data_IF_913206647687
#
_entry.id   IF_913206647687
#
_cell.length_a   1.000
_cell.length_b   1.000
_cell.length_c   1.000
_cell.angle_alpha   90.00
_cell.angle_beta   90.00
_cell.angle_gamma   90.00
#
_symmetry.space_group_name_H-M   'P 1'
#
loop_
_entity.id
_entity.type
_entity.pdbx_description
1 polymer ?
#
# COMPACT_ATOMS: atom_id res chain seq x y z
N UNK A 1 -23.51 -34.00 6.47
CA UNK A 1 -22.55 -34.05 7.42
C UNK A 1 -21.20 -33.27 6.24
N UNK A 2 -20.27 -32.32 6.65
CA UNK A 2 -20.26 -31.18 7.54
C UNK A 2 -20.08 -30.06 6.64
N UNK A 3 -20.64 -29.07 6.82
CA UNK A 3 -20.32 -27.64 6.99
C UNK A 3 -18.83 -27.69 7.18
N UNK A 4 -18.22 -26.58 6.69
CA UNK A 4 -17.81 -25.35 7.30
C UNK A 4 -16.89 -24.05 6.10
N UNK A 5 -17.85 -23.07 6.48
CA UNK A 5 -16.95 -21.59 6.77
C UNK A 5 -16.07 -21.17 5.93
N UNK A 6 -15.81 -20.03 5.62
CA UNK A 6 -16.13 -18.50 5.90
C UNK A 6 -16.08 -17.29 4.92
N UNK A 7 -17.02 -16.29 4.35
CA UNK A 7 -16.83 -15.22 4.77
C UNK A 7 -15.80 -14.46 3.50
N UNK A 8 -15.97 -13.31 3.46
CA UNK A 8 -17.01 -12.03 3.25
C UNK A 8 -16.90 -11.28 2.36
N UNK A 9 -18.07 -10.68 1.72
CA UNK A 9 -19.10 -9.24 2.43
C UNK A 9 -20.20 -9.00 0.87
N UNK A 10 -21.12 -10.02 1.38
CA UNK A 10 -22.34 -9.30 1.33
C UNK A 10 -23.44 -9.72 2.09
N UNK A 11 -23.14 -10.07 3.31
CA UNK A 11 -24.12 -10.77 3.95
C UNK A 11 -24.24 -9.95 5.42
N UNK A 12 -24.84 -8.43 5.20
CA UNK A 12 -25.26 -7.36 5.96
C UNK A 12 -26.68 -6.36 5.66
N UNK A 13 -27.66 -7.11 5.93
CA UNK A 13 -28.83 -5.86 5.79
C UNK A 13 -29.75 -7.71 5.19
N UNK A 14 -30.68 -8.17 6.40
CA UNK A 14 -31.83 -8.44 6.05
C UNK A 14 -32.21 -9.75 7.20
N UNK A 15 -31.86 -9.09 8.54
CA UNK A 15 -32.69 -9.87 9.63
C UNK A 15 -33.68 -9.71 10.31
N UNK A 16 -35.26 -9.30 9.98
CA UNK A 16 -35.92 -8.68 10.90
C UNK A 16 -37.06 -9.91 11.37
N UNK A 17 -37.02 -10.59 12.09
CA UNK A 17 -37.88 -12.12 13.05
C UNK A 17 -39.06 -11.60 12.66
N UNK A 18 -40.00 -12.51 12.76
CA UNK A 18 -41.59 -12.50 12.42
C UNK A 18 -41.93 -12.72 13.52
N UNK A 19 -42.61 -11.72 13.85
CA UNK A 19 -43.77 -12.50 14.85
C UNK A 19 -45.35 -11.74 14.20
N UNK A 20 -46.39 -12.94 14.54
CA UNK A 20 -47.47 -12.99 14.48
C UNK A 20 -48.32 -12.87 15.92
N UNK A 21 -49.32 -11.72 15.85
CA UNK A 21 -50.69 -12.84 15.98
C UNK A 21 -51.67 -12.02 15.54
N UNK A 22 -52.65 -12.89 14.37
CA UNK A 22 -53.93 -13.01 13.99
C UNK A 22 -54.46 -11.52 13.69
N UNK A 23 -55.48 -12.03 12.53
CA UNK A 23 -56.57 -11.64 12.00
C UNK A 23 -56.63 -10.22 11.10
N UNK A 24 -56.41 -9.86 9.90
CA UNK A 24 -56.78 -9.29 8.87
C UNK A 24 -56.49 -9.76 7.36
N UNK A 25 -57.18 -9.79 6.56
CA UNK A 25 -56.83 -10.13 5.71
C UNK A 25 -55.89 -9.13 4.47
N UNK A 26 -54.67 -9.89 4.34
CA UNK A 26 -53.10 -9.20 3.74
C UNK A 26 -52.94 -9.78 2.98
N UNK A 27 -53.00 -9.38 1.69
CA UNK A 27 -52.19 -9.34 0.26
C UNK A 27 -51.15 -10.07 0.86
N UNK A 28 -50.27 -11.59 0.37
CA UNK A 28 -48.99 -12.15 0.59
C UNK A 28 -47.91 -10.77 0.18
N UNK A 29 -47.39 -10.44 1.24
CA UNK A 29 -45.78 -9.74 0.95
C UNK A 29 -45.18 -9.74 -0.62
N UNK A 30 -45.68 -9.03 -1.87
CA UNK A 30 -44.94 -8.96 -2.91
C UNK A 30 -43.13 -9.59 -2.85
N UNK A 31 -43.14 -10.10 -3.30
CA UNK A 31 -41.50 -9.96 -3.32
C UNK A 31 -40.63 -9.09 -3.47
N UNK A 32 -39.67 -8.58 -3.02
CA UNK A 32 -38.82 -7.23 -3.69
C UNK A 32 -38.35 -7.47 -4.88
N UNK A 33 -39.00 -6.44 -5.75
CA UNK A 33 -38.67 -6.51 -7.38
C UNK A 33 -37.16 -6.57 -7.63
N UNK A 34 -36.40 -5.38 -6.99
CA UNK A 34 -35.28 -5.13 -7.18
C UNK A 34 -34.19 -6.91 -6.27
N UNK A 35 -34.60 -7.73 -5.52
CA UNK A 35 -34.02 -8.62 -5.06
C UNK A 35 -34.49 -9.88 -5.96
N UNK A 36 -35.48 -9.70 -6.45
CA UNK A 36 -36.05 -10.94 -7.62
C UNK A 36 -35.13 -11.08 -9.03
N UNK A 37 -35.06 -9.99 -9.73
CA UNK A 37 -34.67 -9.42 -10.60
C UNK A 37 -32.72 -9.72 -10.42
N UNK A 38 -32.34 -9.35 -9.07
CA UNK A 38 -30.59 -9.90 -8.79
C UNK A 38 -30.19 -11.04 -8.42
N UNK A 39 -31.57 -12.02 -8.11
CA UNK A 39 -31.50 -13.66 -7.81
C UNK A 39 -31.53 -14.04 -8.90
N UNK A 40 -32.40 -14.20 -10.14
CA UNK A 40 -32.59 -14.04 -11.19
C UNK A 40 -31.28 -14.02 -12.07
N UNK A 41 -30.12 -12.72 -11.97
CA UNK A 41 -29.03 -12.72 -13.03
C UNK A 41 -28.25 -13.70 -12.50
N UNK A 42 -28.17 -13.79 -10.98
CA UNK A 42 -27.41 -14.50 -10.15
C UNK A 42 -27.42 -16.24 -10.56
N UNK A 43 -28.66 -16.38 -11.02
CA UNK A 43 -28.62 -18.02 -11.15
C UNK A 43 -28.65 -18.36 -12.60
N UNK A 44 -29.12 -17.44 -13.67
CA UNK A 44 -28.92 -17.53 -15.42
C UNK A 44 -27.14 -17.55 -15.36
N UNK A 45 -26.61 -16.58 -14.58
CA UNK A 45 -24.94 -16.63 -14.85
C UNK A 45 -24.82 -17.83 -14.03
N UNK A 46 -24.85 -18.83 -13.19
CA UNK A 46 -24.75 -20.12 -12.84
C UNK A 46 -25.00 -20.89 -13.58
N UNK A 47 -25.99 -21.31 -14.14
CA UNK A 47 -26.62 -21.68 -15.44
C UNK A 47 -25.37 -22.10 -16.67
N UNK A 48 -24.99 -20.46 -16.24
CA UNK A 48 -24.04 -20.04 -17.81
C UNK A 48 -24.84 -19.56 -19.21
N UNK A 49 -26.66 -19.40 -18.81
CA UNK A 49 -27.02 -18.44 -19.77
C UNK A 49 -26.99 -17.11 -19.28
N UNK A 50 -26.06 -16.82 -19.80
CA UNK A 50 -25.53 -15.52 -19.89
C UNK A 50 -26.37 -14.42 -20.61
N UNK A 51 -27.12 -14.58 -21.76
CA UNK A 51 -27.86 -13.37 -22.60
C UNK A 51 -28.94 -13.23 -21.09
N UNK A 52 -29.69 -14.60 -20.47
CA UNK A 52 -30.80 -14.02 -20.18
C UNK A 52 -30.60 -13.51 -18.72
N UNK A 53 -29.15 -13.37 -18.18
CA UNK A 53 -28.46 -12.75 -17.06
C UNK A 53 -27.98 -11.43 -17.39
N UNK A 54 -27.29 -11.03 -18.94
CA UNK A 54 -27.70 -9.62 -18.89
C UNK A 54 -28.90 -9.08 -19.25
N UNK A 55 -29.91 -9.71 -19.57
CA UNK A 55 -31.49 -8.96 -19.51
C UNK A 55 -32.15 -9.13 -18.13
N UNK A 56 -31.64 -10.27 -17.29
CA UNK A 56 -31.83 -9.87 -15.66
C UNK A 56 -31.26 -8.40 -15.37
N UNK A 57 -30.00 -8.40 -15.56
CA UNK A 57 -29.12 -7.34 -14.96
C UNK A 57 -29.39 -6.11 -16.01
N UNK A 58 -29.89 -6.27 -16.96
CA UNK A 58 -30.97 -4.67 -17.43
C UNK A 58 -32.11 -4.29 -16.84
N UNK A 59 -32.90 -5.64 -16.44
CA UNK A 59 -34.36 -5.20 -15.79
C UNK A 59 -34.20 -4.89 -14.10
N UNK A 60 -32.76 -5.00 -13.92
CA UNK A 60 -31.84 -4.49 -12.00
C UNK A 60 -32.04 -3.10 -12.58
N UNK A 61 -30.94 -2.60 -13.40
CA UNK A 61 -30.86 -1.31 -13.47
C UNK A 61 -32.01 -0.74 -13.57
N UNK A 62 -32.85 -0.82 -14.47
CA UNK A 62 -34.21 -0.09 -14.94
C UNK A 62 -34.99 0.39 -12.93
N UNK A 63 -34.91 -1.34 -12.53
CA UNK A 63 -35.82 -1.12 -11.06
C UNK A 63 -34.58 0.10 -10.23
N UNK A 64 -33.61 -0.35 -10.42
CA UNK A 64 -32.89 0.77 -9.80
C UNK A 64 -32.87 2.34 -9.96
N UNK A 65 -33.15 2.01 -11.27
CA UNK A 65 -33.52 3.83 -11.51
C UNK A 65 -34.90 4.98 -11.06
N UNK A 66 -35.51 3.82 -11.04
CA UNK A 66 -36.73 4.36 -10.32
C UNK A 66 -36.31 5.36 -9.10
N UNK A 67 -37.21 6.06 -8.41
CA UNK A 67 -36.66 6.42 -6.76
C UNK A 67 -37.26 5.65 -5.75
N UNK A 68 -38.32 5.15 -5.84
CA UNK A 68 -38.70 4.26 -4.71
C UNK A 68 -38.04 3.22 -4.58
N UNK A 69 -36.66 2.87 -5.04
CA UNK A 69 -35.34 2.16 -4.80
C UNK A 69 -34.17 2.65 -4.82
N UNK A 70 -34.11 4.06 -4.59
CA UNK A 70 -33.05 4.80 -4.40
C UNK A 70 -32.64 4.18 -2.82
N UNK A 71 -33.11 3.95 -1.92
CA UNK A 71 -32.61 3.21 -0.58
C UNK A 71 -32.02 2.33 -0.79
N UNK A 72 -31.89 1.34 -1.96
CA UNK A 72 -31.57 -0.18 -1.95
C UNK A 72 -30.04 -0.37 -3.06
N UNK A 73 -29.90 0.80 -3.71
CA UNK A 73 -28.67 1.33 -5.38
C UNK A 73 -27.69 1.19 -4.65
N UNK A 74 -26.72 1.44 -3.26
CA UNK A 74 -26.06 1.56 -2.70
C UNK A 74 -25.66 0.36 -1.99
N UNK A 75 -26.42 -0.70 -1.86
CA UNK A 75 -26.20 -1.97 -1.28
C UNK A 75 -26.21 -3.45 -2.60
N UNK A 76 -27.27 -2.91 -3.65
CA UNK A 76 -27.18 -3.73 -4.73
C UNK A 76 -26.21 -3.42 -5.88
N UNK A 77 -25.76 -2.11 -6.39
CA UNK A 77 -25.02 -1.79 -7.21
C UNK A 77 -23.50 -2.61 -7.18
N UNK A 78 -22.97 -3.00 -6.32
CA UNK A 78 -21.27 -3.64 -6.48
C UNK A 78 -21.78 -5.16 -6.61
N UNK A 79 -22.97 -5.56 -6.45
CA UNK A 79 -23.04 -6.90 -7.29
C UNK A 79 -23.36 -6.79 -8.64
N UNK A 80 -24.18 -5.70 -9.06
CA UNK A 80 -24.86 -5.69 -10.45
C UNK A 80 -23.45 -5.60 -11.18
N UNK A 81 -22.28 -4.76 -10.93
CA UNK A 81 -21.04 -4.20 -11.43
C UNK A 81 -20.58 -5.81 -11.69
N UNK A 82 -20.21 -6.23 -10.67
CA UNK A 82 -19.68 -7.85 -10.50
C UNK A 82 -20.15 -8.43 -11.65
N UNK A 83 -21.78 -9.05 -11.53
CA UNK A 83 -22.25 -9.61 -12.54
C UNK A 83 -22.51 -9.04 -13.94
N UNK A 84 -22.28 -8.23 -14.20
CA UNK A 84 -22.44 -7.26 -15.69
C UNK A 84 -21.00 -7.54 -15.90
N UNK A 85 -19.83 -7.25 -15.32
CA UNK A 85 -18.74 -7.50 -15.64
C UNK A 85 -18.20 -9.30 -16.52
N UNK A 86 -18.59 -9.97 -15.37
CA UNK A 86 -18.72 -11.25 -15.54
C UNK A 86 -19.32 -11.85 -16.91
N UNK A 87 -20.33 -11.43 -16.95
CA UNK A 87 -21.21 -11.45 -18.48
C UNK A 87 -20.73 -11.18 -19.39
N UNK A 88 -20.19 -9.80 -19.50
CA UNK A 88 -19.68 -9.30 -20.53
C UNK A 88 -18.26 -9.97 -20.64
N UNK A 89 -17.57 -10.56 -20.18
CA UNK A 89 -16.09 -11.22 -20.50
C UNK A 89 -16.37 -12.29 -20.82
N UNK A 90 -17.03 -13.26 -20.19
CA UNK A 90 -17.83 -14.74 -21.19
C UNK A 90 -18.55 -14.43 -22.32
N UNK A 91 -19.30 -12.99 -22.98
CA UNK A 91 -19.44 -12.26 -23.95
C UNK A 91 -18.01 -12.23 -24.79
N UNK A 92 -17.24 -12.11 -24.51
CA UNK A 92 -16.07 -11.66 -25.21
C UNK A 92 -16.14 -9.59 -25.73
N UNK A 93 -17.46 -9.55 -24.68
CA UNK A 93 -16.46 -7.73 -24.75
C UNK A 93 -16.18 -7.39 -23.31
N UNK A 94 -14.73 -7.38 -23.69
CA UNK A 94 -13.72 -7.12 -23.17
C UNK A 94 -14.17 -5.39 -22.50
N UNK A 95 -14.25 -4.69 -23.40
CA UNK A 95 -14.08 -2.79 -23.22
C UNK A 95 -15.35 -2.96 -22.20
N UNK A 96 -16.82 -3.42 -21.99
CA UNK A 96 -18.02 -3.60 -21.20
C UNK A 96 -17.51 -4.12 -20.00
N UNK A 97 -16.53 -5.28 -19.72
CA UNK A 97 -15.60 -6.02 -18.75
C UNK A 97 -15.27 -4.88 -18.13
N UNK A 98 -14.76 -4.33 -18.60
CA UNK A 98 -13.12 -3.42 -17.96
C UNK A 98 -13.95 -2.40 -17.26
N UNK A 99 -14.76 -1.64 -18.00
CA UNK A 99 -15.92 -0.67 -17.28
C UNK A 99 -16.48 -1.00 -15.87
N UNK A 100 -17.25 -1.95 -16.09
CA UNK A 100 -18.29 -2.63 -14.97
C UNK A 100 -17.15 -3.01 -13.43
N UNK A 101 -15.68 -3.27 -14.07
CA UNK A 101 -14.90 -4.08 -12.90
C UNK A 101 -14.65 -2.46 -12.22
N UNK A 102 -14.12 -1.44 -13.61
CA UNK A 102 -13.90 -0.12 -12.33
C UNK A 102 -14.87 0.36 -11.38
N UNK A 103 -16.20 0.18 -12.17
CA UNK A 103 -17.35 0.63 -11.35
C UNK A 103 -17.40 -0.11 -10.14
N UNK A 104 -17.04 -1.30 -10.04
CA UNK A 104 -16.92 -2.22 -8.80
C UNK A 104 -16.16 -2.29 -7.91
N UNK A 105 -14.98 -1.84 -8.00
CA UNK A 105 -13.87 -1.60 -7.37
C UNK A 105 -13.79 0.02 -6.99
N UNK A 106 -14.73 0.69 -7.17
CA UNK A 106 -15.07 2.16 -6.19
C UNK A 106 -16.21 1.27 -5.02
N UNK A 107 -16.80 0.86 -4.90
CA UNK A 107 -17.35 0.42 -3.77
C UNK A 107 -16.50 -0.69 -3.35
N UNK A 108 -15.60 -1.71 -4.18
CA UNK A 108 -15.16 -2.96 -3.35
C UNK A 108 -13.57 -2.81 -3.74
N UNK A 109 -12.78 -1.94 -3.50
CA UNK A 109 -11.28 -1.68 -3.85
C UNK A 109 -10.22 -3.03 -3.38
N UNK A 110 -10.61 -3.86 -2.70
CA UNK A 110 -9.49 -4.64 -2.18
C UNK A 110 -10.30 -6.15 -2.62
N UNK A 111 -11.16 -6.38 -3.22
CA UNK A 111 -11.91 -7.37 -3.74
C UNK A 111 -11.17 -8.36 -4.34
N UNK A 112 -11.04 -10.22 -3.63
CA UNK A 112 -10.47 -10.80 -4.58
C UNK A 112 -11.54 -11.97 -4.81
N UNK A 113 -10.96 -12.17 -6.01
CA UNK A 113 -12.17 -14.07 -6.36
C UNK A 113 -11.58 -15.00 -5.47
N UNK A 114 -12.76 -16.33 -5.17
CA UNK A 114 -12.29 -17.63 -4.84
C UNK A 114 -11.78 -18.44 -5.73
N UNK A 115 -10.35 -19.02 -5.89
CA UNK A 115 -9.53 -19.68 -6.85
C UNK A 115 -10.30 -20.80 -7.57
N UNK A 116 -11.94 -21.51 -6.72
CA UNK A 116 -12.43 -22.61 -6.93
C UNK A 116 -13.51 -22.27 -7.61
N UNK A 117 -14.04 -20.90 -7.61
CA UNK A 117 -15.16 -20.41 -8.16
C UNK A 117 -15.04 -20.14 -9.76
N UNK A 118 -13.71 -19.29 -9.71
CA UNK A 118 -13.42 -18.73 -11.28
C UNK A 118 -12.33 -19.17 -12.20
N UNK A 119 -12.08 -19.21 -13.67
CA UNK A 119 -10.90 -19.88 -14.22
C UNK A 119 -9.89 -18.87 -14.02
N UNK A 120 -8.66 -19.46 -14.12
CA UNK A 120 -6.98 -19.20 -14.21
C UNK A 120 -7.32 -17.52 -14.67
N UNK A 121 -7.61 -17.51 -16.04
CA UNK A 121 -7.81 -16.47 -16.94
C UNK A 121 -8.31 -15.55 -16.72
N UNK A 122 -9.73 -15.70 -15.83
CA UNK A 122 -10.66 -14.98 -15.82
C UNK A 122 -10.24 -13.91 -14.28
N UNK A 123 -9.22 -14.65 -13.05
CA UNK A 123 -8.51 -13.95 -11.82
C UNK A 123 -7.95 -13.20 -12.24
N UNK A 124 -7.08 -13.35 -13.52
CA UNK A 124 -5.69 -12.73 -13.73
C UNK A 124 -6.39 -11.50 -14.76
N UNK A 125 -7.36 -11.68 -15.10
CA UNK A 125 -8.19 -10.50 -15.78
C UNK A 125 -8.51 -9.66 -14.62
N UNK A 126 -9.22 -10.16 -13.85
CA UNK A 126 -9.74 -9.20 -12.62
C UNK A 126 -8.74 -8.82 -11.52
N UNK A 127 -7.85 -9.37 -11.43
CA UNK A 127 -6.74 -8.61 -10.62
C UNK A 127 -6.00 -7.58 -11.26
N UNK A 128 -5.46 -7.42 -12.45
CA UNK A 128 -5.08 -6.83 -13.38
C UNK A 128 -6.33 -5.35 -13.76
N UNK A 129 -7.60 -5.61 -13.79
CA UNK A 129 -8.53 -4.18 -13.35
C UNK A 129 -8.28 -4.09 -11.55
N UNK A 130 -8.40 -4.40 -11.49
CA UNK A 130 -8.23 -4.28 -9.82
C UNK A 130 -6.46 -3.40 -9.31
N UNK A 131 -6.29 -3.80 -10.28
CA UNK A 131 -4.50 -3.46 -9.50
C UNK A 131 -4.84 -2.03 -10.43
N UNK A 132 -5.20 -1.68 -11.75
CA UNK A 132 -5.89 -0.33 -12.63
C UNK A 132 -6.51 0.84 -12.09
N UNK A 133 -7.14 -0.07 -11.51
CA UNK A 133 -8.85 0.78 -10.50
C UNK A 133 -7.82 1.73 -9.40
N UNK A 134 -6.82 0.61 -8.46
CA UNK A 134 -6.16 1.30 -7.40
C UNK A 134 -5.08 2.08 -8.06
N UNK A 135 -4.84 2.27 -9.03
CA UNK A 135 -3.59 2.97 -9.42
C UNK A 135 -4.57 4.11 -10.19
N UNK A 136 -4.99 4.09 -10.66
CA UNK A 136 -6.30 5.24 -11.25
C UNK A 136 -6.74 5.98 -10.01
N UNK A 137 -6.86 5.75 -8.89
CA UNK A 137 -7.65 6.20 -7.82
C UNK A 137 -6.08 7.15 -7.01
N UNK A 138 -5.27 6.20 -7.39
CA UNK A 138 -4.20 6.77 -6.73
C UNK A 138 -3.36 7.94 -7.76
N UNK A 139 -3.62 8.07 -8.88
CA UNK A 139 -3.42 9.48 -9.74
C UNK A 139 -4.32 10.29 -9.33
N UNK A 140 -6.12 10.06 -9.33
CA UNK A 140 -6.62 10.92 -9.06
C UNK A 140 -7.01 11.35 -7.45
N UNK A 141 -6.08 11.21 -6.36
CA UNK A 141 -6.31 11.48 -5.30
C UNK A 141 -5.82 12.90 -5.14
N UNK A 142 -5.99 13.76 -4.61
CA UNK A 142 -4.91 14.94 -4.16
C UNK A 142 -3.76 14.37 -3.74
N UNK A 143 -2.49 15.26 -3.98
CA UNK A 143 -1.91 14.40 -3.27
C UNK A 143 -1.64 14.44 -1.48
N UNK A 144 -0.94 13.03 -1.18
CA UNK A 144 -1.07 13.35 0.24
C UNK A 144 -0.48 14.31 0.93
N UNK A 145 -1.13 15.50 1.79
CA UNK A 145 -0.01 16.04 2.35
C UNK A 145 1.44 16.10 3.27
N UNK A 146 1.85 16.94 2.79
CA UNK A 146 3.48 16.86 2.93
C UNK A 146 3.95 15.57 4.32
N UNK A 147 2.70 15.28 5.15
CA UNK A 147 3.11 14.34 6.05
C UNK A 147 2.54 13.05 5.99
N UNK A 148 1.34 12.84 4.99
CA UNK A 148 0.25 11.95 4.97
C UNK A 148 1.08 10.81 3.84
N UNK A 149 0.75 9.47 3.79
CA UNK A 149 1.05 8.66 3.08
C UNK A 149 0.02 7.89 1.79
N UNK A 150 -0.52 8.34 1.13
CA UNK A 150 -1.50 7.29 0.36
C UNK A 150 -1.47 6.21 -0.26
N UNK A 151 -2.35 5.09 -0.21
CA UNK A 151 -2.13 3.88 -0.49
C UNK A 151 -2.36 2.99 0.46
N UNK A 152 -2.61 3.46 1.84
CA UNK A 152 -2.97 2.21 2.84
C UNK A 152 -2.44 0.93 3.10
N UNK A 153 -0.83 0.70 3.03
CA UNK A 153 -0.28 -0.30 4.03
C UNK A 153 0.38 0.76 4.90
N UNK A 154 1.04 1.62 4.62
CA UNK A 154 1.67 2.03 6.03
C UNK A 154 0.73 2.69 7.08
N UNK A 155 1.33 2.84 7.97
CA UNK A 155 -0.08 3.53 9.05
C UNK A 155 0.27 5.35 8.78
N UNK A 156 -0.73 6.18 8.98
CA UNK A 156 0.00 7.52 8.81
C UNK A 156 0.92 8.56 9.39
N UNK A 157 1.55 8.80 9.15
CA UNK A 157 2.35 9.36 9.38
C UNK A 157 2.39 10.68 9.64
N UNK A 158 1.23 11.37 9.69
CA UNK A 158 0.54 12.77 10.05
C UNK A 158 -0.22 12.49 11.71
N UNK A 159 -0.19 11.57 11.87
CA UNK A 159 -0.94 11.29 13.20
C UNK A 159 0.17 11.58 14.24
N UNK A 160 1.63 10.89 13.89
CA UNK A 160 3.16 10.85 14.80
C UNK A 160 3.40 12.15 15.36
N UNK A 161 3.42 12.34 16.42
CA UNK A 161 3.99 13.30 17.09
C UNK A 161 5.55 12.97 17.43
N UNK A 162 5.97 14.30 17.79
CA UNK A 162 7.36 13.93 18.60
C UNK A 162 7.19 13.68 20.10
N UNK A 163 7.71 13.00 20.63
CA UNK A 163 8.28 12.36 22.03
C UNK A 163 9.41 13.01 22.36
N UNK A 164 9.65 14.14 22.11
CA UNK A 164 10.38 15.52 23.25
C UNK A 164 11.70 14.19 23.69
N UNK A 165 11.12 13.64 25.04
CA UNK A 165 12.04 12.61 26.26
C UNK A 165 12.81 11.58 25.62
N UNK A 166 12.10 10.89 24.46
CA UNK A 166 13.21 9.73 23.40
C UNK A 166 13.93 10.59 22.87
N UNK A 167 14.50 11.65 23.01
CA UNK A 167 15.06 12.10 21.86
C UNK A 167 16.46 12.01 22.48
N UNK A 168 17.50 11.62 21.90
CA UNK A 168 19.23 11.14 22.36
C UNK A 168 19.53 12.77 23.05
N UNK A 169 20.08 12.60 24.11
CA UNK A 169 20.70 13.82 24.44
C UNK A 169 22.11 13.70 23.88
N UNK A 170 22.73 15.08 23.61
CA UNK A 170 24.26 14.61 23.50
C UNK A 170 24.73 14.31 24.30
N UNK A 171 25.39 13.90 24.97
CA UNK A 171 26.25 12.90 26.31
C UNK A 171 27.57 12.89 25.83
N UNK A 172 27.67 12.44 24.03
CA UNK A 172 29.21 12.08 23.74
C UNK A 172 29.26 10.59 23.70
N UNK A 173 27.93 9.98 23.77
CA UNK A 173 28.02 8.72 23.39
C UNK A 173 28.72 7.73 22.13
N UNK A 174 29.76 7.14 22.37
CA UNK A 174 30.52 6.21 21.38
C UNK A 174 29.32 5.67 20.78
N UNK A 175 28.67 5.25 20.51
CA UNK A 175 27.16 4.81 20.11
C UNK A 175 26.51 5.83 19.43
N UNK A 176 26.49 6.73 19.29
CA UNK A 176 25.38 7.62 18.51
C UNK A 176 25.47 7.61 17.30
N UNK A 177 26.98 7.58 16.56
CA UNK A 177 26.91 7.01 15.35
C UNK A 177 26.02 6.05 14.74
N UNK A 178 26.28 5.47 15.41
CA UNK A 178 25.33 3.63 15.31
C UNK A 178 23.61 3.71 15.30
N UNK A 179 22.68 4.97 15.83
CA UNK A 179 21.27 5.49 15.67
C UNK A 179 21.27 5.76 14.49
N UNK A 180 19.10 6.07 15.23
CA UNK A 180 19.10 6.57 13.62
C UNK A 180 20.05 7.50 12.75
N UNK A 181 20.69 8.00 13.24
CA UNK A 181 21.66 9.43 12.72
C UNK A 181 22.42 8.83 11.86
N UNK A 182 22.87 7.32 11.66
CA UNK A 182 23.49 6.22 10.73
C UNK A 182 23.09 6.67 9.16
N UNK A 183 21.79 7.25 9.06
CA UNK A 183 20.89 7.25 7.76
C UNK A 183 21.42 8.75 6.73
N UNK A 184 22.04 9.49 7.72
CA UNK A 184 22.13 10.78 7.34
C UNK A 184 23.99 10.72 7.39
N UNK A 185 24.59 10.11 8.21
CA UNK A 185 25.98 10.32 8.39
C UNK A 185 26.94 9.69 6.84
N UNK A 186 27.87 10.02 6.62
CA UNK A 186 28.83 9.62 5.36
C UNK A 186 29.70 8.62 6.14
N UNK A 187 30.13 7.77 5.48
CA UNK A 187 31.08 6.73 5.87
C UNK A 187 31.93 7.06 6.57
N UNK A 188 33.18 8.25 6.06
CA UNK A 188 33.73 8.81 6.57
C UNK A 188 33.35 9.18 7.57
N UNK A 189 33.06 10.34 7.92
CA UNK A 189 32.14 10.83 9.38
C UNK A 189 31.58 9.52 10.35
N UNK A 190 31.43 8.56 9.97
CA UNK A 190 30.94 7.76 10.99
C UNK A 190 32.31 6.99 11.39
N UNK A 191 33.39 6.90 10.78
CA UNK A 191 34.88 6.43 10.86
C UNK A 191 35.62 7.63 11.86
N UNK A 192 35.18 8.93 11.73
CA UNK A 192 35.76 10.24 12.05
C UNK A 192 35.69 9.98 13.78
N UNK A 193 34.13 10.12 13.54
CA UNK A 193 33.13 10.09 15.23
C UNK A 193 34.06 9.04 16.05
N UNK A 194 33.87 7.71 15.60
CA UNK A 194 34.51 6.41 16.07
C UNK A 194 35.53 6.35 16.76
N UNK A 195 36.70 7.51 15.95
CA UNK A 195 38.35 7.40 16.04
C UNK A 195 38.07 8.80 17.23
N UNK A 196 37.57 9.26 17.67
CA UNK A 196 37.38 10.44 18.79
C UNK A 196 37.59 10.23 19.78
N UNK A 197 38.52 10.50 20.58
CA UNK A 197 39.20 10.19 21.97
C UNK A 197 38.40 9.88 23.32
N UNK A 198 37.45 11.16 23.31
CA UNK A 198 37.05 11.78 24.65
C UNK A 198 35.28 11.99 23.99
N UNK A 199 34.31 11.98 25.18
CA UNK A 199 32.96 12.59 25.05
C UNK A 199 32.78 14.07 24.93
N UNK A 200 34.00 14.78 25.00
CA UNK A 200 33.89 16.24 24.78
C UNK A 200 34.00 16.43 23.24
N UNK A 201 35.29 16.17 22.66
CA UNK A 201 35.39 16.37 21.40
C UNK A 201 34.02 15.41 20.47
N UNK A 202 33.43 14.06 20.82
CA UNK A 202 32.46 13.61 20.62
C UNK A 202 30.98 14.33 20.60
N UNK A 203 30.97 15.40 21.64
CA UNK A 203 29.78 16.31 21.75
C UNK A 203 29.88 17.57 21.04
N UNK A 204 31.16 18.07 20.66
CA UNK A 204 31.56 18.97 19.54
C UNK A 204 31.32 18.35 18.11
N UNK A 205 31.80 17.14 17.77
CA UNK A 205 31.06 16.91 16.72
C UNK A 205 30.01 16.57 16.37
N UNK A 206 28.57 16.20 17.17
CA UNK A 206 27.29 16.20 17.35
C UNK A 206 26.77 17.37 16.91
N UNK A 207 27.38 18.41 17.80
CA UNK A 207 27.07 19.68 17.46
C UNK A 207 26.80 20.15 16.08
N UNK A 208 28.58 20.21 15.67
CA UNK A 208 29.01 20.81 14.48
C UNK A 208 28.05 19.66 13.23
N UNK A 209 27.92 18.93 13.49
CA UNK A 209 26.94 17.70 12.28
C UNK A 209 25.40 18.44 12.36
N UNK A 210 24.91 18.47 13.57
CA UNK A 210 23.20 19.39 13.37
C UNK A 210 23.50 20.73 12.63
N UNK A 211 24.60 21.82 13.07
CA UNK A 211 24.59 22.74 12.19
C UNK A 211 24.69 22.91 10.71
N UNK A 212 25.17 21.61 10.28
CA UNK A 212 25.39 21.84 9.30
C UNK A 212 24.32 21.59 7.72
N UNK A 213 22.82 20.87 8.92
CA UNK A 213 21.50 21.54 8.49
C UNK A 213 21.01 22.84 8.21
N UNK A 214 21.58 23.53 8.96
CA UNK A 214 21.24 25.01 8.78
C UNK A 214 21.37 25.79 10.29
N UNK A 215 21.32 27.22 10.42
CA UNK A 215 21.12 27.92 11.26
C UNK A 215 20.16 27.93 11.98
N UNK A 216 20.38 27.57 13.61
CA UNK A 216 19.12 27.97 15.05
C UNK A 216 18.08 27.14 14.81
N UNK A 217 16.63 28.22 14.14
CA UNK A 217 15.71 27.15 14.11
C UNK A 217 15.66 26.06 12.83
N UNK A 218 16.01 26.67 11.42
CA UNK A 218 15.98 25.40 10.67
C UNK A 218 16.79 24.48 10.95
N UNK A 219 18.13 24.54 11.99
CA UNK A 219 18.60 22.98 12.45
C UNK A 219 17.14 22.14 13.16
N UNK A 220 17.13 23.27 14.22
CA UNK A 220 16.37 22.33 15.57
C UNK A 220 14.87 22.23 14.69
N UNK A 221 14.12 22.75 14.00
CA UNK A 221 13.46 21.97 13.09
C UNK A 221 13.47 20.57 12.37
N UNK A 222 14.43 20.72 11.85
CA UNK A 222 15.11 19.79 11.03
C UNK A 222 15.65 18.49 11.72
N UNK A 223 15.94 18.31 12.87
CA UNK A 223 16.52 17.73 14.05
C UNK A 223 15.17 17.14 14.22
N UNK A 224 14.78 18.36 14.98
CA UNK A 224 12.73 17.33 15.52
C UNK A 224 12.59 16.91 14.43
N UNK A 225 12.05 16.97 13.33
CA UNK A 225 11.25 15.83 12.19
C UNK A 225 12.25 15.05 12.15
N UNK A 226 13.52 14.90 12.12
CA UNK A 226 14.25 13.66 11.91
C UNK A 226 14.42 12.46 12.74
N UNK A 227 14.09 12.80 14.45
CA UNK A 227 13.85 12.29 15.15
C UNK A 227 12.18 11.75 15.34
N UNK A 228 11.57 12.39 14.78
CA UNK A 228 10.25 12.38 14.73
C UNK A 228 9.74 11.39 13.86
N UNK A 229 10.42 11.34 12.29
CA UNK A 229 10.81 10.18 12.04
C UNK A 229 10.85 8.66 12.24
N UNK A 230 12.06 8.86 13.02
CA UNK A 230 12.91 7.54 13.44
C UNK A 230 11.83 6.96 14.34
N UNK A 231 11.26 7.57 15.24
CA UNK A 231 10.38 7.36 16.18
C UNK A 231 9.07 6.72 15.49
N UNK A 232 8.58 7.19 14.20
CA UNK A 232 7.83 6.65 13.28
C UNK A 232 8.41 5.09 12.56
N UNK A 233 9.50 5.32 12.64
CA UNK A 233 9.88 4.07 11.84
C UNK A 233 10.20 2.69 12.51
N UNK A 234 10.19 3.39 14.10
CA UNK A 234 10.81 2.26 15.98
C UNK A 234 9.54 1.77 15.59
N UNK A 235 8.38 2.46 15.39
CA UNK A 235 6.73 1.79 15.74
C UNK A 235 6.33 0.87 14.54
N UNK A 236 6.69 1.46 13.37
CA UNK A 236 6.13 0.55 12.09
C UNK A 236 6.99 -0.72 11.18
N UNK A 237 8.47 0.13 11.64
CA UNK A 237 9.34 -1.16 10.50
C UNK A 237 10.18 -1.74 11.88
N UNK A 238 9.80 -1.58 13.05
CA UNK A 238 10.87 -3.01 13.76
C UNK A 238 10.56 -4.29 13.50
N UNK A 239 11.71 -4.96 13.31
CA UNK A 239 11.40 -6.62 13.39
C UNK A 239 12.06 -6.93 15.05
N UNK A 240 12.38 -8.19 15.18
CA UNK A 240 12.39 -9.09 16.58
C UNK A 240 13.74 -8.80 16.47
N UNK A 241 14.45 -8.65 15.81
CA UNK A 241 16.34 -8.20 15.50
C UNK A 241 16.54 -6.84 15.63
N UNK A 242 15.94 -5.86 14.33
CA UNK A 242 16.15 -4.87 14.23
C UNK A 242 15.34 -3.53 14.18
N UNK A 243 15.82 -2.79 14.67
CA UNK A 243 15.23 -1.15 15.38
C UNK A 243 14.51 -0.69 13.66
N UNK A 244 13.28 -0.33 13.98
CA UNK A 244 13.03 -0.06 12.38
C UNK A 244 13.95 1.32 12.40
N UNK A 245 14.22 2.70 12.91
CA UNK A 245 15.09 3.23 12.50
C UNK A 245 16.80 3.16 11.69
N UNK A 246 16.98 1.77 11.82
CA UNK A 246 18.10 1.13 11.36
C UNK A 246 17.72 0.11 10.21
N UNK A 247 16.49 -0.03 10.25
CA UNK A 247 15.85 -0.84 8.82
C UNK A 247 16.09 -0.05 7.96
N UNK A 248 16.07 -1.11 6.37
CA UNK A 248 16.17 -0.55 5.04
C UNK A 248 14.91 -0.05 5.04
N UNK A 249 13.75 0.07 5.22
CA UNK A 249 12.86 1.36 5.20
C UNK A 249 12.82 2.24 5.57
N UNK A 250 13.34 1.82 7.38
CA UNK A 250 13.87 2.80 7.98
C UNK A 250 14.90 4.20 7.36
N UNK A 251 15.95 3.92 6.98
CA UNK A 251 17.15 4.27 6.26
C UNK A 251 16.01 4.75 5.15
N UNK A 252 15.40 4.65 4.03
CA UNK A 252 14.72 5.42 2.81
C UNK A 252 13.52 5.90 3.58
N UNK A 253 12.79 6.18 4.98
CA UNK A 253 12.06 6.77 5.39
C UNK A 253 12.25 8.35 5.97
N UNK A 254 13.73 7.85 6.97
CA UNK A 254 14.41 8.92 7.40
C UNK A 254 14.99 10.34 6.36
N UNK A 255 15.95 9.54 5.31
CA UNK A 255 16.22 10.32 4.15
C UNK A 255 15.00 11.35 3.40
N UNK A 256 14.16 10.91 3.08
CA UNK A 256 13.21 11.32 2.31
C UNK A 256 11.64 11.48 2.30
N UNK A 257 12.04 10.80 3.73
CA UNK A 257 10.69 11.03 4.60
C UNK A 257 9.22 10.09 4.13
N UNK A 258 7.78 10.46 4.11
CA UNK A 258 6.68 9.26 3.63
C UNK A 258 6.52 9.44 1.91
N UNK A 259 6.71 8.52 2.00
CA UNK A 259 6.26 8.24 0.57
C UNK A 259 5.14 8.31 -0.08
N UNK A 260 4.97 9.19 -1.49
CA UNK A 260 3.42 9.70 -2.21
C UNK A 260 2.89 8.86 -1.99
N UNK A 261 3.11 7.24 -2.04
CA UNK A 261 2.59 6.27 -2.32
C UNK A 261 3.06 4.84 -1.86
N UNK A 262 2.33 3.89 -1.16
CA UNK A 262 3.00 2.53 -0.46
C UNK A 262 1.87 1.76 -1.18
N UNK A 263 2.60 0.54 -1.90
CA UNK A 263 1.87 -0.82 -2.23
C UNK A 263 1.79 -2.18 -1.96
N UNK A 264 1.40 -2.94 -1.36
CA UNK A 264 1.88 -4.47 -1.14
C UNK A 264 1.20 -5.64 -1.86
N UNK A 265 1.99 -6.36 -2.89
CA UNK A 265 1.66 -7.00 -3.82
C UNK A 265 2.08 -8.27 -3.46
N UNK A 266 1.48 -9.49 -3.69
CA UNK A 266 2.56 -10.90 -3.87
C UNK A 266 3.43 -11.23 -4.99
N UNK A 267 4.46 -11.79 -4.34
CA UNK A 267 5.88 -11.53 -5.11
C UNK A 267 5.64 -12.61 -6.68
N UNK A 268 5.63 -12.04 -7.61
CA UNK A 268 5.27 -13.40 -8.19
C UNK A 268 6.71 -13.59 -9.54
N UNK A 269 6.73 -15.08 -9.30
CA UNK A 269 7.76 -15.69 -9.95
C UNK A 269 8.70 -14.87 -10.60
N UNK A 270 8.14 -14.24 -11.71
CA UNK A 270 8.92 -13.90 -12.67
C UNK A 270 10.08 -12.11 -12.35
N UNK A 271 9.55 -11.83 -10.94
CA UNK A 271 10.05 -10.81 -10.28
C UNK A 271 11.52 -11.01 -9.22
N UNK A 272 11.68 -12.08 -9.17
CA UNK A 272 12.59 -12.35 -8.42
C UNK A 272 14.07 -12.89 -9.07
N UNK A 273 14.68 -12.02 -8.44
CA UNK A 273 16.39 -11.11 -9.18
C UNK A 273 17.19 -13.05 -8.79
N UNK A 274 16.84 -13.51 -7.70
CA UNK A 274 17.78 -14.47 -7.79
C UNK A 274 17.44 -16.11 -8.17
N UNK A 275 15.83 -16.23 -8.49
CA UNK A 275 15.25 -16.69 -9.58
C UNK A 275 15.84 -16.91 -10.91
N UNK A 276 16.40 -15.92 -11.40
CA UNK A 276 17.22 -16.05 -12.65
C UNK A 276 18.44 -15.76 -12.67
N UNK A 277 19.14 -16.04 -10.93
CA UNK A 277 20.26 -16.64 -11.52
C UNK A 277 20.74 -17.95 -11.31
N UNK A 278 19.01 -18.67 -10.61
CA UNK A 278 19.35 -20.28 -9.76
C UNK A 278 19.19 -20.81 -11.19
N UNK A 279 18.46 -20.25 -12.37
CA UNK A 279 18.09 -20.97 -13.42
C UNK A 279 19.31 -21.57 -14.13
N UNK A 280 20.41 -20.77 -14.23
CA UNK A 280 21.96 -21.38 -14.68
C UNK A 280 22.47 -22.42 -14.52
N UNK A 281 21.94 -22.75 -12.60
CA UNK A 281 22.64 -23.89 -11.84
C UNK A 281 21.52 -25.14 -11.80
N UNK A 282 21.10 -25.88 -12.64
CA UNK A 282 20.08 -26.93 -12.77
C UNK A 282 20.04 -27.12 -11.88
N UNK A 283 19.44 -27.22 -10.62
CA UNK A 283 18.26 -27.52 -9.57
C UNK A 283 17.36 -27.84 -9.49
N UNK A 284 16.83 -28.76 -9.22
CA UNK A 284 14.98 -29.15 -9.13
C UNK A 284 13.99 -27.86 -8.49
N UNK A 285 13.14 -27.81 -9.38
CA UNK A 285 12.02 -26.92 -8.53
C UNK A 285 11.27 -27.51 -7.72
N UNK A 286 10.86 -27.23 -6.66
CA UNK A 286 9.92 -27.55 -5.91
C UNK A 286 8.37 -27.42 -6.35
N UNK A 287 7.34 -27.75 -6.88
CA UNK A 287 5.70 -27.44 -6.96
C UNK A 287 5.13 -26.81 -5.89
N UNK A 288 5.21 -25.61 -5.57
CA UNK A 288 4.64 -25.10 -3.99
C UNK A 288 5.53 -23.58 -4.21
N UNK A 289 4.55 -22.58 -4.66
CA UNK A 289 4.63 -21.09 -4.72
C UNK A 289 5.67 -20.55 -3.53
N UNK A 290 6.36 -19.83 -3.89
CA UNK A 290 6.84 -19.38 -2.93
C UNK A 290 6.23 -17.80 -2.56
N UNK A 291 5.77 -17.87 -1.12
CA UNK A 291 5.06 -17.04 -0.30
C UNK A 291 5.80 -15.70 -0.18
N UNK A 292 6.29 -14.80 -1.25
CA UNK A 292 6.72 -13.78 -0.58
C UNK A 292 5.76 -12.50 -0.85
N UNK A 293 6.17 -11.57 -0.13
CA UNK A 293 5.49 -9.73 -0.62
C UNK A 293 6.50 -8.69 -0.96
N UNK A 294 6.08 -8.02 -1.82
CA UNK A 294 6.98 -6.92 -2.29
C UNK A 294 5.91 -6.10 -1.97
N UNK A 295 6.99 -4.81 -1.57
CA UNK A 295 6.27 -3.52 -0.59
C UNK A 295 7.03 -2.49 -1.40
N UNK A 296 6.08 -1.92 -2.48
CA UNK A 296 6.55 -0.98 -3.29
C UNK A 296 5.98 0.73 -2.78
N UNK A 297 7.11 1.51 -2.37
CA UNK A 297 7.55 3.00 -2.52
C UNK A 297 7.45 3.66 -3.73
N UNK A 298 6.89 4.57 -3.89
CA UNK A 298 7.04 5.62 -4.87
C UNK A 298 6.90 7.05 -4.15
N UNK A 299 7.60 7.58 -4.55
CA UNK A 299 7.92 9.59 -4.22
C UNK A 299 7.90 9.63 -5.65
N UNK A 300 7.43 10.63 -5.84
CA UNK A 300 7.02 11.34 -7.01
C UNK A 300 7.52 12.89 -6.68
N UNK A 301 7.72 13.53 -7.91
CA UNK A 301 8.26 14.89 -7.91
C UNK A 301 8.44 15.96 -6.87
N UNK A 302 7.00 15.99 -6.14
CA UNK A 302 6.90 17.07 -5.06
C UNK A 302 7.78 16.65 -3.62
N UNK A 303 7.99 15.26 -3.61
CA UNK A 303 8.64 15.00 -2.32
C UNK A 303 10.15 14.39 -2.48
N UNK A 304 10.77 14.70 -3.59
CA UNK A 304 11.93 14.45 -3.74
C UNK A 304 12.78 15.47 -3.68
N UNK A 305 13.67 15.52 -3.22
CA UNK A 305 14.64 17.06 -2.61
C UNK A 305 14.63 17.27 -3.80
N UNK A 306 15.10 18.86 -3.88
CA UNK A 306 15.40 19.61 -5.14
C UNK A 306 16.68 19.36 -5.32
N UNK A 307 17.10 19.30 -7.12
CA UNK A 307 18.90 19.05 -7.10
C UNK A 307 18.94 17.26 -7.48
N UNK A 308 18.11 16.44 -7.35
CA UNK A 308 17.82 15.28 -7.78
C UNK A 308 17.35 15.03 -9.09
N UNK A 309 17.20 14.59 -10.32
CA UNK A 309 17.33 14.94 -11.56
C UNK A 309 15.99 13.98 -12.23
N UNK A 310 15.31 13.30 -11.10
CA UNK A 310 14.25 11.83 -11.24
C UNK A 310 13.03 12.97 -11.46
N UNK A 311 11.77 12.65 -11.95
CA UNK A 311 10.51 12.73 -11.50
C UNK A 311 9.87 11.95 -10.54
N UNK A 312 10.37 10.83 -10.30
CA UNK A 312 9.65 9.50 -9.34
C UNK A 312 10.58 8.73 -9.14
N UNK A 313 10.92 8.18 -8.25
CA UNK A 313 11.98 7.13 -7.39
C UNK A 313 11.01 5.93 -6.93
N UNK A 314 11.50 4.41 -7.22
CA UNK A 314 10.49 3.65 -6.62
C UNK A 314 11.72 2.47 -5.88
N UNK A 315 11.39 2.74 -4.65
CA UNK A 315 11.87 2.08 -3.71
C UNK A 315 11.42 0.25 -3.23
N UNK A 316 11.60 -0.55 -3.69
CA UNK A 316 11.53 -2.23 -3.61
C UNK A 316 11.40 -2.82 -2.29
N UNK A 317 10.72 -3.40 -1.59
CA UNK A 317 11.31 -3.69 -0.14
C UNK A 317 10.20 -5.32 -0.67
N UNK A 318 11.74 -6.61 -0.50
CA UNK A 318 11.00 -7.65 -0.50
C UNK A 318 11.07 -8.48 0.96
N UNK A 319 9.52 -9.15 1.16
CA UNK A 319 9.84 -9.96 2.68
C UNK A 319 9.70 -11.16 1.95
N UNK A 320 10.61 -12.35 2.40
CA UNK A 320 10.46 -13.82 1.85
C UNK A 320 11.43 -14.63 2.95
N UNK A 321 10.27 -15.90 3.66
CA UNK A 321 11.16 -16.87 3.92
C UNK A 321 12.79 -16.98 3.77
N UNK A 322 13.90 -16.95 4.71
CA UNK A 322 15.01 -17.10 4.25
C UNK A 322 16.02 -15.91 3.83
N UNK A 323 14.74 -15.12 3.09
CA UNK A 323 15.71 -13.50 2.38
C UNK A 323 15.33 -12.66 3.39
N UNK A 324 14.25 -12.63 4.48
CA UNK A 324 14.62 -11.81 5.47
C UNK A 324 12.97 -10.97 5.51
N UNK A 325 13.16 -9.94 6.42
CA UNK A 325 11.79 -9.14 6.00
C UNK A 325 12.09 -7.55 5.24
N UNK A 326 11.56 -7.14 4.67
CA UNK A 326 11.48 -5.90 4.24
C UNK A 326 13.23 -5.60 3.93
N UNK A 327 13.33 -6.42 2.87
CA UNK A 327 14.98 -6.07 2.64
C UNK A 327 14.86 -5.41 1.35
N UNK A 328 16.03 -3.92 1.03
CA UNK A 328 15.56 -3.54 0.36
C UNK A 328 16.25 -3.84 -1.02
N UNK A 329 15.36 -3.49 -2.61
CA UNK A 329 15.93 -3.66 -3.52
C UNK A 329 16.48 -2.79 -3.92
N UNK A 330 18.35 -2.85 -3.76
CA UNK A 330 19.20 -1.72 -4.46
C UNK A 330 19.47 -1.88 -5.37
N UNK A 331 18.24 -1.08 -6.44
CA UNK A 331 18.85 -0.77 -7.58
C UNK A 331 19.53 0.73 -7.89
N UNK A 332 20.13 0.86 -8.82
CA UNK A 332 21.74 1.75 -8.72
C UNK A 332 21.41 2.96 -8.90
N UNK A 333 20.33 2.93 -9.50
CA UNK A 333 19.44 4.28 -9.51
C UNK A 333 18.91 5.17 -8.63
N UNK A 334 18.13 4.46 -7.92
CA UNK A 334 17.25 4.86 -6.62
C UNK A 334 18.52 5.09 -5.35
N UNK A 335 19.75 4.01 -5.55
CA UNK A 335 20.44 4.07 -4.17
C UNK A 335 21.34 5.29 -4.37
N UNK A 336 21.54 5.60 -5.74
CA UNK A 336 22.65 6.90 -5.87
C UNK A 336 21.48 8.06 -5.76
N UNK A 337 20.11 8.49 -6.43
CA UNK A 337 19.27 9.34 -5.86
C UNK A 337 19.23 9.44 -4.32
N UNK A 338 19.08 8.06 -3.52
CA UNK A 338 19.02 8.36 -1.97
C UNK A 338 20.46 8.96 -1.44
N UNK A 339 21.54 8.57 -1.78
CA UNK A 339 22.73 8.95 -1.65
C UNK A 339 23.26 10.81 -1.70
N UNK A 340 22.52 10.87 -2.69
CA UNK A 340 22.62 12.29 -3.17
C UNK A 340 21.53 12.94 -2.50
N UNK A 341 20.34 12.10 -2.14
CA UNK A 341 19.35 13.19 -1.29
C UNK A 341 19.79 13.51 -0.02
N UNK A 342 20.39 12.44 0.97
CA UNK A 342 21.57 12.56 1.82
C UNK A 342 22.18 13.76 2.22
N UNK A 343 23.04 14.06 0.92
CA UNK A 343 24.15 15.00 0.63
C UNK A 343 23.26 16.55 0.90
N UNK A 344 21.99 16.40 -0.15
CA UNK A 344 21.52 17.77 -0.18
C UNK A 344 20.87 18.15 1.09
N UNK A 345 20.25 17.15 1.97
CA UNK A 345 19.70 17.60 3.19
C UNK A 345 20.37 18.47 3.64
N UNK A 346 21.69 18.76 3.48
CA UNK A 346 22.81 19.39 4.38
C UNK A 346 23.32 20.39 3.31
N UNK A 347 23.52 21.75 4.35
CA UNK A 347 24.06 22.98 3.15
C UNK A 347 25.33 22.12 2.97
N UNK A 348 26.35 21.88 2.00
CA UNK A 348 27.56 21.86 1.56
C UNK A 348 27.98 23.34 1.62
N UNK A 349 28.56 23.48 2.98
CA UNK A 349 29.61 24.95 2.99
C UNK A 349 29.98 25.72 1.88
N UNK A 350 29.38 25.83 1.01
CA UNK A 350 30.30 26.83 -0.09
C UNK A 350 30.75 26.11 -1.42
N UNK A 351 29.43 25.76 -2.24
CA UNK A 351 29.88 26.23 -3.73
C UNK A 351 29.02 26.95 -4.14
N UNK A 352 29.42 28.46 -3.64
CA UNK A 352 29.01 29.60 -4.17
C UNK A 352 29.80 30.90 -3.93
N UNK A 353 31.09 30.82 -5.05
CA UNK A 353 32.07 31.65 -5.10
C UNK A 353 33.52 31.36 -6.53
N UNK A 354 32.95 30.99 -7.41
CA UNK A 354 34.08 31.30 -8.35
C UNK A 354 33.41 31.21 -9.96
#
# INVERSE_FOLDING_TARGET
MLRSLLSATLAAALAATLALPSSGTAQAPAEDPVFTAFVAAKEAWKARRFDDADLALRRLLELLSSPEHASKRDTVLPGYHFYAASVAYEKKDEARAKEQLARYFEHQPGAELDPGSFSKEYRRFFDAERQAAQERRAAAAPPPGPDSIAGGVLPDFASRGLDESAVPANTGDPGWADTAVAALLTDRERKDYKSLPDDAARREFVARFWDSFGPGEERDRFRAEFYRRAQYCDSAFSTEDVRGSLSDRGRVFLVLGPPSYASRSPLRQSQDVIDRLRIQNNFFVTPGGVNGELENWVYRKERIPKGIPFTELLYQFVTQRGYGTAVLQKEPREMNALQKAARLLRREAGEGSR
#
